data_IF_411472980096
#
_entry.id   IF_411472980096
#
_cell.length_a   1.000
_cell.length_b   1.000
_cell.length_c   1.000
_cell.angle_alpha   90.00
_cell.angle_beta   90.00
_cell.angle_gamma   90.00
#
_symmetry.space_group_name_H-M   'P 1'
#
loop_
_entity.id
_entity.type
_entity.pdbx_description
1 polymer ?
#
# COMPACT_ATOMS: atom_id res chain seq x y z
N UNK A 1 -26.98 -27.00 -45.89
CA UNK A 1 -27.31 -24.65 -45.11
C UNK A 1 -26.94 -25.05 -43.60
N UNK A 2 -27.59 -25.68 -42.67
CA UNK A 2 -27.89 -25.74 -41.41
C UNK A 2 -26.29 -26.17 -40.30
N UNK A 3 -25.35 -26.88 -41.74
CA UNK A 3 -24.37 -27.42 -41.35
C UNK A 3 -23.08 -26.59 -41.08
N UNK A 4 -23.20 -25.38 -42.41
CA UNK A 4 -22.12 -24.54 -42.79
C UNK A 4 -22.51 -23.42 -41.89
N UNK A 5 -23.65 -22.94 -40.62
CA UNK A 5 -23.62 -21.73 -39.91
C UNK A 5 -22.68 -22.40 -38.67
N UNK A 6 -22.81 -23.53 -38.37
CA UNK A 6 -22.15 -24.51 -36.76
C UNK A 6 -20.94 -24.16 -37.07
N UNK A 7 -20.36 -24.51 -38.32
CA UNK A 7 -18.90 -24.66 -38.91
C UNK A 7 -18.09 -23.06 -38.54
N UNK A 8 -18.85 -21.79 -38.96
CA UNK A 8 -18.77 -20.78 -38.62
C UNK A 8 -18.60 -19.96 -37.51
N UNK A 9 -19.75 -20.89 -36.45
CA UNK A 9 -19.73 -19.53 -35.23
C UNK A 9 -18.14 -20.71 -34.33
N UNK A 10 -18.26 -22.14 -34.48
CA UNK A 10 -16.72 -22.67 -33.47
C UNK A 10 -15.74 -22.27 -34.78
N UNK A 11 -15.43 -21.25 -35.00
CA UNK A 11 -13.94 -20.68 -35.72
C UNK A 11 -13.58 -19.39 -35.21
N UNK A 12 -14.97 -18.82 -34.67
CA UNK A 12 -14.39 -17.26 -33.59
C UNK A 12 -13.98 -17.75 -32.39
N UNK A 13 -14.01 -19.17 -31.75
CA UNK A 13 -13.61 -19.12 -30.60
C UNK A 13 -12.59 -18.99 -30.38
N UNK A 14 -11.58 -19.25 -31.75
CA UNK A 14 -10.41 -20.18 -31.16
C UNK A 14 -9.34 -18.87 -31.20
N UNK A 15 -9.76 -17.56 -31.05
CA UNK A 15 -8.74 -16.73 -30.93
C UNK A 15 -9.19 -15.54 -30.35
N UNK A 16 -8.44 -16.10 -29.12
CA UNK A 16 -8.08 -15.14 -28.19
C UNK A 16 -7.14 -15.66 -26.67
N UNK A 17 -5.76 -15.58 -27.74
CA UNK A 17 -4.54 -16.11 -27.04
C UNK A 17 -4.52 -14.68 -25.95
N UNK A 18 -5.09 -14.69 -24.97
CA UNK A 18 -4.59 -13.51 -24.12
C UNK A 18 -3.46 -13.62 -23.64
N UNK A 19 -2.08 -13.11 -24.11
CA UNK A 19 -0.86 -13.22 -24.15
C UNK A 19 -0.59 -11.66 -23.24
N UNK A 20 -1.18 -11.55 -22.27
CA UNK A 20 -0.52 -10.60 -21.11
C UNK A 20 -1.07 -10.68 -19.74
N UNK A 21 0.34 -10.93 -18.95
CA UNK A 21 0.97 -10.97 -17.59
C UNK A 21 2.61 -11.25 -17.87
N UNK A 22 3.66 -10.85 -18.42
CA UNK A 22 5.03 -11.47 -17.67
C UNK A 22 4.82 -10.45 -16.24
N UNK A 23 4.68 -11.24 -15.15
CA UNK A 23 4.23 -10.27 -13.93
C UNK A 23 5.99 -10.29 -13.51
N UNK A 24 6.99 -10.18 -14.30
CA UNK A 24 8.08 -10.06 -13.43
C UNK A 24 8.63 -11.06 -12.54
N UNK A 25 8.17 -12.45 -12.15
CA UNK A 25 7.80 -13.13 -11.14
C UNK A 25 7.39 -12.35 -9.84
N UNK A 26 6.89 -11.54 -9.92
CA UNK A 26 6.13 -10.99 -8.80
C UNK A 26 5.25 -12.20 -7.77
N UNK A 27 5.09 -11.99 -6.96
CA UNK A 27 3.72 -12.82 -6.01
C UNK A 27 3.38 -11.75 -4.97
N UNK A 28 1.75 -12.06 -4.52
CA UNK A 28 1.90 -11.06 -3.48
C UNK A 28 1.83 -12.04 -2.32
N UNK A 29 2.31 -11.33 -1.37
CA UNK A 29 3.23 -12.46 -0.22
C UNK A 29 1.94 -12.06 0.88
N UNK A 30 1.68 -11.01 1.21
CA UNK A 30 0.25 -10.50 2.14
C UNK A 30 -0.84 -9.63 1.94
N UNK A 31 -1.35 -8.92 2.61
CA UNK A 31 -2.42 -7.48 2.68
C UNK A 31 -2.60 -7.67 4.18
N UNK A 32 -2.90 -6.01 4.79
CA UNK A 32 -3.54 -5.51 5.61
C UNK A 32 -4.21 -4.31 5.77
N UNK A 33 -5.52 -5.22 5.76
CA UNK A 33 -6.47 -4.01 5.20
C UNK A 33 -6.87 -2.65 6.41
N UNK A 34 -7.35 -1.43 6.01
CA UNK A 34 -7.39 -0.44 6.58
C UNK A 34 -8.93 -0.05 6.62
N UNK A 35 -9.73 0.82 7.91
CA UNK A 35 -10.65 1.21 8.07
C UNK A 35 -11.22 2.46 7.17
N UNK A 36 -9.93 3.14 6.72
CA UNK A 36 -9.52 4.67 6.24
C UNK A 36 -8.33 4.52 5.04
N UNK A 37 -8.93 5.52 4.22
CA UNK A 37 -8.03 5.44 3.22
C UNK A 37 -6.35 6.04 3.36
N UNK A 38 -5.63 5.28 2.75
CA UNK A 38 -4.14 5.33 2.70
C UNK A 38 -3.81 6.14 1.69
N UNK A 39 -2.56 6.82 2.00
CA UNK A 39 -1.79 8.20 0.83
C UNK A 39 -0.65 7.59 0.80
N UNK A 40 0.63 7.17 1.24
CA UNK A 40 1.84 7.09 1.19
C UNK A 40 2.24 5.81 1.90
N UNK A 41 3.34 4.92 1.32
CA UNK A 41 3.74 4.30 2.08
C UNK A 41 4.94 4.39 2.72
N UNK A 42 6.62 4.19 3.19
CA UNK A 42 7.43 4.12 3.36
C UNK A 42 8.29 2.78 4.19
N UNK A 43 10.03 2.67 4.01
CA UNK A 43 10.07 1.56 4.38
C UNK A 43 11.23 2.03 5.30
N UNK A 44 11.25 0.77 6.82
CA UNK A 44 12.32 1.28 7.80
C UNK A 44 13.05 -0.14 8.01
N UNK A 45 14.13 -0.48 8.01
CA UNK A 45 14.79 -1.50 8.48
C UNK A 45 15.39 -0.98 9.78
N UNK A 46 15.40 -2.05 11.25
CA UNK A 46 15.84 -1.47 12.16
C UNK A 46 17.43 -2.35 12.79
N UNK A 47 18.49 -2.41 13.19
CA UNK A 47 19.40 -2.94 13.54
C UNK A 47 19.39 -4.39 13.64
N UNK A 48 18.53 -4.66 14.31
CA UNK A 48 17.99 -6.04 14.32
C UNK A 48 17.45 -6.91 12.73
N UNK A 49 17.04 -5.85 11.95
CA UNK A 49 16.94 -6.57 10.56
C UNK A 49 15.17 -6.60 10.34
N UNK A 50 14.34 -6.30 11.35
CA UNK A 50 13.40 -6.17 11.67
C UNK A 50 12.76 -4.99 10.32
N UNK A 51 12.00 -5.35 9.53
CA UNK A 51 11.49 -4.33 8.58
C UNK A 51 9.75 -3.77 9.06
N UNK A 52 10.17 -2.73 8.47
CA UNK A 52 8.72 -2.14 9.12
C UNK A 52 7.90 -1.48 7.60
N UNK A 53 6.90 -1.42 7.80
CA UNK A 53 5.92 -0.09 6.48
C UNK A 53 4.99 0.76 7.13
N UNK A 54 6.03 1.72 7.19
CA UNK A 54 5.49 3.44 7.53
C UNK A 54 4.26 3.40 6.49
N UNK A 55 3.03 3.87 7.43
CA UNK A 55 1.97 3.79 6.14
C UNK A 55 1.31 5.42 6.59
N UNK A 56 1.27 6.43 6.24
CA UNK A 56 0.15 7.25 6.01
C UNK A 56 -1.28 6.93 5.56
N UNK A 57 -2.18 7.16 6.75
CA UNK A 57 -3.42 6.89 6.70
C UNK A 57 -4.35 8.31 6.78
N UNK A 58 -5.47 8.46 6.22
CA UNK A 58 -6.22 9.81 6.06
C UNK A 58 -6.19 10.50 7.73
N UNK A 59 -6.56 9.49 9.00
CA UNK A 59 -6.87 9.89 9.98
C UNK A 59 -5.25 9.58 11.02
N UNK A 60 -4.29 9.42 10.62
CA UNK A 60 -2.99 9.11 10.76
C UNK A 60 -2.02 8.49 10.63
N UNK A 61 -0.91 7.76 11.15
CA UNK A 61 0.43 6.89 10.70
C UNK A 61 0.36 6.05 11.07
N UNK A 62 0.41 5.21 10.83
CA UNK A 62 0.73 3.28 10.93
C UNK A 62 1.83 2.76 10.59
N UNK A 63 2.07 2.45 12.11
CA UNK A 63 3.48 1.79 12.25
C UNK A 63 3.36 0.33 11.54
N UNK A 64 3.62 -1.02 10.73
CA UNK A 64 3.32 -2.35 10.35
C UNK A 64 4.73 -3.30 10.16
N UNK A 65 4.53 -3.83 10.97
CA UNK A 65 5.91 -4.81 11.16
C UNK A 65 5.51 -5.90 9.79
N UNK A 66 6.25 -6.02 9.05
CA UNK A 66 6.70 -6.72 7.67
C UNK A 66 7.54 -7.30 7.77
N UNK A 67 8.27 -7.71 8.84
CA UNK A 67 9.23 -8.88 8.68
C UNK A 67 8.94 -10.05 8.24
N UNK A 68 7.87 -10.41 8.25
CA UNK A 68 7.39 -12.06 7.95
C UNK A 68 6.17 -11.24 6.36
N UNK A 69 6.54 -10.70 5.57
CA UNK A 69 5.31 -10.44 4.52
C UNK A 69 4.60 -11.05 4.15
N UNK A 70 4.48 -12.27 4.70
CA UNK A 70 3.14 -13.19 4.23
C UNK A 70 1.88 -12.99 5.80
N UNK A 71 2.26 -12.47 6.98
CA UNK A 71 1.59 -11.73 7.97
C UNK A 71 1.89 -10.66 8.54
N UNK A 72 1.34 -9.44 7.87
CA UNK A 72 1.86 -8.03 8.15
C UNK A 72 1.18 -7.67 9.50
N UNK A 73 1.87 -7.07 10.18
CA UNK A 73 0.74 -6.86 12.34
C UNK A 73 1.14 -5.61 11.97
N UNK A 74 0.09 -4.74 12.25
CA UNK A 74 0.13 -3.18 12.76
C UNK A 74 0.14 -3.30 14.56
N UNK A 75 1.88 -2.94 14.60
CA UNK A 75 1.85 -2.31 15.81
C UNK A 75 1.75 -1.13 16.63
N UNK A 76 1.45 -0.03 15.56
CA UNK A 76 1.25 1.01 15.95
C UNK A 76 0.03 2.11 15.21
N UNK A 77 -0.82 3.05 15.75
CA UNK A 77 -1.56 4.06 14.99
C UNK A 77 -1.65 5.40 15.75
N UNK A 78 -0.57 6.29 15.12
CA UNK A 78 -0.79 7.49 16.09
C UNK A 78 -1.86 8.50 14.76
N UNK A 79 -3.18 8.74 15.69
CA UNK A 79 -3.53 9.94 15.16
C UNK A 79 -3.35 10.88 14.74
N UNK A 80 -3.66 11.56 13.73
CA UNK A 80 -3.47 12.85 13.23
C UNK A 80 -4.82 13.77 12.22
N UNK A 81 -4.26 14.93 12.50
CA UNK A 81 -5.90 15.54 11.69
C UNK A 81 -5.94 15.51 10.38
N UNK A 82 -7.22 14.95 10.13
CA UNK A 82 -7.43 14.36 8.68
C UNK A 82 -7.12 14.80 7.52
N UNK A 83 -6.44 14.53 6.56
CA UNK A 83 -5.66 14.91 5.91
C UNK A 83 -5.65 13.94 4.47
N UNK A 84 -5.57 14.47 3.19
CA UNK A 84 -5.36 13.81 2.00
C UNK A 84 -4.31 12.93 1.44
N UNK A 85 -3.42 14.05 2.13
CA UNK A 85 -1.90 13.48 2.00
C UNK A 85 -0.71 13.63 2.84
N UNK A 86 -0.23 12.79 3.00
CA UNK A 86 1.06 12.44 4.05
C UNK A 86 1.75 11.69 3.39
N UNK A 87 3.51 12.21 3.51
CA UNK A 87 4.20 11.73 3.12
C UNK A 87 5.37 11.58 4.34
N UNK A 88 6.00 10.61 4.49
CA UNK A 88 7.34 9.98 5.36
C UNK A 88 8.20 9.87 4.45
N UNK A 89 9.07 10.20 5.51
CA UNK A 89 10.69 9.71 5.26
C UNK A 89 11.05 9.98 6.24
N UNK A 90 12.47 8.39 6.41
CA UNK A 90 13.52 8.12 7.56
C UNK A 90 14.79 8.72 7.39
N UNK A 91 15.30 9.17 8.18
CA UNK A 91 16.99 9.57 8.80
C UNK A 91 17.11 8.88 10.06
N UNK A 92 18.55 7.98 10.37
CA UNK A 92 18.91 7.81 11.28
C UNK A 92 17.61 6.63 11.77
N UNK A 93 17.40 6.75 13.00
CA UNK A 93 16.38 5.96 13.55
C UNK A 93 14.71 6.72 13.96
N UNK A 94 14.51 7.62 13.18
CA UNK A 94 13.71 8.29 12.90
C UNK A 94 12.70 8.15 11.89
N UNK A 95 11.55 8.68 12.24
CA UNK A 95 10.55 8.67 10.65
C UNK A 95 10.19 10.16 10.66
N UNK A 96 10.08 11.38 10.03
CA UNK A 96 9.34 12.53 9.86
C UNK A 96 8.34 12.20 8.47
N UNK A 97 7.29 13.18 9.50
CA UNK A 97 5.76 12.52 8.97
C UNK A 97 5.37 13.92 8.38
N UNK A 98 4.75 14.17 7.53
CA UNK A 98 3.79 15.94 7.24
C UNK A 98 2.68 15.33 6.59
N UNK A 99 1.66 16.87 6.54
CA UNK A 99 0.35 16.18 5.80
C UNK A 99 0.26 17.95 5.43
N UNK A 100 -0.87 17.97 4.42
CA UNK A 100 -1.50 19.29 4.13
C UNK A 100 -2.84 19.78 5.21
N UNK A 101 -3.34 18.59 5.86
CA UNK A 101 -4.52 18.50 7.04
C UNK A 101 -4.56 19.93 7.90
N UNK A 102 -5.42 20.63 7.97
CA UNK A 102 -5.56 21.99 9.18
C UNK A 102 -6.79 21.37 9.70
N UNK A 103 -6.54 21.42 11.18
CA UNK A 103 -7.84 21.28 12.03
C UNK A 103 -7.59 22.71 12.87
N UNK A 104 -8.60 23.60 12.53
CA UNK A 104 -8.75 24.90 13.78
C UNK A 104 -7.88 25.96 14.13
N UNK A 105 -6.89 26.39 13.18
CA UNK A 105 -6.37 27.25 13.80
C UNK A 105 -4.75 26.67 13.63
N UNK A 106 -4.27 25.49 14.07
CA UNK A 106 -3.25 25.59 13.94
C UNK A 106 -2.95 24.30 13.54
N UNK A 107 -1.68 24.40 12.07
CA UNK A 107 -0.75 23.12 11.55
C UNK A 107 -0.03 22.37 12.40
N UNK A 108 -0.59 20.98 12.17
CA UNK A 108 0.23 20.19 12.78
C UNK A 108 1.70 20.22 12.58
N UNK A 109 1.90 20.63 11.87
CA UNK A 109 3.61 20.93 11.10
C UNK A 109 4.05 19.24 11.03
N UNK A 110 5.18 18.67 11.58
CA UNK A 110 6.14 17.85 11.40
C UNK A 110 5.70 16.75 12.70
N UNK A 111 5.06 15.65 12.56
CA UNK A 111 5.70 14.91 13.36
C UNK A 111 6.75 13.81 13.09
N UNK A 112 7.58 13.94 14.57
CA UNK A 112 8.74 13.09 14.55
C UNK A 112 8.74 11.75 15.59
N UNK A 113 9.03 10.56 14.85
CA UNK A 113 8.51 9.32 15.43
C UNK A 113 10.00 8.57 15.60
N UNK A 114 10.23 8.08 16.81
CA UNK A 114 11.41 7.42 17.02
C UNK A 114 11.42 5.89 16.60
N UNK A 115 12.39 5.21 16.08
CA UNK A 115 12.08 4.26 15.62
C UNK A 115 12.93 2.59 16.00
#
# INVERSE_FOLDING_TARGET
MKKLVLAGLLLSAACTVSVAQDSLAMNKLGHLSYPVQLNDVWGYTDAGGNEYALVGARSGFSIVDVTNPATPVELHFIPGVYSTWRDIKTWSHYAYVVHDGYSSGTPDGIMIVDM
#
